data_IF_672816702796
#
_entry.id   IF_672816702796
#
_cell.length_a   1.000
_cell.length_b   1.000
_cell.length_c   1.000
_cell.angle_alpha   90.00
_cell.angle_beta   90.00
_cell.angle_gamma   90.00
#
_symmetry.space_group_name_H-M   'P 1'
#
loop_
_entity.id
_entity.type
_entity.pdbx_description
1 polymer ?
#
# COMPACT_ATOMS: atom_id res chain seq x y z
N UNK A 1 -16.83 2.63 16.05
CA UNK A 1 -16.72 2.05 14.86
C UNK A 1 -15.73 1.00 14.57
N UNK A 2 -16.16 -0.27 13.93
CA UNK A 2 -15.35 -1.56 14.13
C UNK A 2 -15.01 -1.77 12.69
N UNK A 3 -13.86 -2.46 13.38
CA UNK A 3 -13.18 -3.10 11.67
C UNK A 3 -12.95 -4.21 11.53
N UNK A 4 -13.51 -5.20 10.70
CA UNK A 4 -13.27 -7.15 11.55
C UNK A 4 -13.47 -7.32 12.87
N UNK A 5 -14.81 -6.79 13.34
CA UNK A 5 -15.53 -6.87 14.82
C UNK A 5 -14.48 -6.17 15.90
N UNK A 6 -13.25 -5.54 15.74
CA UNK A 6 -12.82 -4.70 16.30
C UNK A 6 -13.12 -3.14 16.80
N UNK A 7 -13.76 -2.47 17.99
CA UNK A 7 -13.95 -1.29 18.04
C UNK A 7 -12.73 -0.85 17.78
N UNK A 8 -12.05 0.35 16.25
CA UNK A 8 -11.20 0.84 16.57
C UNK A 8 -10.68 2.23 17.55
N UNK A 9 -12.32 2.70 17.67
CA UNK A 9 -11.90 3.78 18.62
C UNK A 9 -11.40 2.80 20.25
N UNK A 10 -11.39 2.21 20.59
CA UNK A 10 -11.29 1.51 21.77
C UNK A 10 -9.50 1.35 22.24
N UNK A 11 -8.78 0.96 20.48
CA UNK A 11 -7.96 0.53 20.58
C UNK A 11 -6.42 1.38 20.98
N UNK A 12 -5.59 0.71 22.28
CA UNK A 12 -4.56 1.44 22.24
C UNK A 12 -3.91 1.72 21.30
N UNK A 13 -2.49 2.42 21.61
CA UNK A 13 -0.99 2.34 20.43
C UNK A 13 -0.59 1.62 19.58
N UNK A 14 -0.46 0.64 20.39
CA UNK A 14 0.58 -1.00 19.90
C UNK A 14 -0.56 -1.78 19.26
N UNK A 15 -1.88 -1.55 19.17
CA UNK A 15 -2.77 -2.24 18.58
C UNK A 15 -3.07 -1.69 17.59
N UNK A 16 -3.33 -0.18 17.86
CA UNK A 16 -3.93 0.86 16.51
C UNK A 16 -2.78 0.26 15.45
N UNK A 17 -1.50 0.25 15.77
CA UNK A 17 -0.13 -0.02 14.63
C UNK A 17 -0.50 -1.41 14.02
N UNK A 18 -0.75 -2.24 14.85
CA UNK A 18 -1.03 -3.57 14.32
C UNK A 18 -2.05 -3.46 13.17
N UNK A 19 -3.54 -2.92 13.66
CA UNK A 19 -4.35 -2.74 13.13
C UNK A 19 -4.21 -1.47 11.28
N UNK A 20 -3.45 -1.31 11.68
CA UNK A 20 -3.33 -0.15 10.33
C UNK A 20 -2.24 -1.12 9.24
N UNK A 21 -2.37 -1.87 9.47
CA UNK A 21 -1.18 -3.34 8.64
C UNK A 21 -2.76 -3.70 7.86
N UNK A 22 -3.86 -3.38 8.45
CA UNK A 22 -4.92 -4.62 7.59
C UNK A 22 -5.92 -3.31 6.93
N UNK A 23 -5.38 -2.01 7.05
CA UNK A 23 -6.06 -1.36 6.50
C UNK A 23 -5.51 -0.65 5.15
N UNK A 24 -6.30 -0.40 4.21
CA UNK A 24 -5.77 0.56 3.45
C UNK A 24 -6.50 1.97 2.88
N UNK A 25 -5.90 3.09 2.88
CA UNK A 25 -6.28 4.23 2.72
C UNK A 25 -6.08 4.60 1.15
N UNK A 26 -7.58 5.43 0.92
CA UNK A 26 -7.45 5.55 -0.80
C UNK A 26 -8.45 7.24 -0.51
N UNK A 27 -7.36 7.76 -1.38
CA UNK A 27 -7.85 9.51 -1.33
C UNK A 27 -9.45 9.42 -2.32
N UNK A 28 -9.96 10.51 -2.36
CA UNK A 28 -11.18 11.03 -3.00
C UNK A 28 -10.14 11.74 -3.97
N UNK A 29 -9.45 12.16 -3.75
CA UNK A 29 -8.42 13.33 -4.97
C UNK A 29 -7.09 12.65 -5.25
N UNK A 30 -7.45 12.08 -6.37
CA UNK A 30 -6.09 10.74 -6.12
C UNK A 30 -4.68 11.72 -6.93
N UNK A 31 -4.90 12.80 -7.63
CA UNK A 31 -3.70 13.49 -8.29
C UNK A 31 -3.10 14.11 -6.84
N UNK A 32 -3.86 14.73 -5.72
CA UNK A 32 -3.20 15.11 -4.71
C UNK A 32 -2.14 14.21 -3.85
N UNK A 33 -2.47 12.78 -4.12
CA UNK A 33 -1.98 11.80 -3.20
C UNK A 33 -0.82 11.20 -3.87
N UNK A 34 -0.73 11.35 -4.97
CA UNK A 34 0.21 11.18 -5.75
C UNK A 34 1.89 11.89 -5.52
N UNK A 35 2.70 11.28 -5.56
CA UNK A 35 4.19 11.54 -5.50
C UNK A 35 4.78 11.61 -6.74
N UNK A 36 4.87 12.73 -7.51
CA UNK A 36 4.82 12.79 -9.09
C UNK A 36 6.22 13.09 -9.54
N UNK A 37 7.51 13.15 -8.33
CA UNK A 37 8.75 12.66 -8.24
C UNK A 37 8.98 11.19 -8.52
N UNK A 38 8.22 10.24 -7.61
CA UNK A 38 8.54 8.79 -7.63
C UNK A 38 7.89 8.29 -8.82
N UNK A 39 8.40 6.95 -9.52
CA UNK A 39 8.04 6.08 -10.25
C UNK A 39 6.84 5.65 -9.52
N UNK A 40 5.84 4.82 -10.60
CA UNK A 40 4.61 4.27 -10.21
C UNK A 40 5.30 3.04 -9.50
N UNK A 41 6.12 2.09 -9.76
CA UNK A 41 6.69 1.39 -8.93
C UNK A 41 7.06 1.39 -7.67
N UNK A 42 7.75 2.80 -7.44
CA UNK A 42 8.29 2.64 -5.99
C UNK A 42 6.88 3.30 -5.23
N UNK A 43 6.16 3.58 -5.49
CA UNK A 43 4.97 4.22 -5.24
C UNK A 43 4.33 3.03 -4.09
N UNK A 44 4.06 2.10 -5.22
CA UNK A 44 3.60 0.78 -5.19
C UNK A 44 4.16 -0.59 -3.81
N UNK A 45 5.50 0.22 -4.00
CA UNK A 45 6.44 -0.73 -3.24
C UNK A 45 6.76 -0.25 -1.69
N UNK A 46 6.27 1.16 -2.00
CA UNK A 46 6.68 1.82 -0.30
C UNK A 46 5.83 0.79 0.72
N UNK A 47 4.52 0.85 0.55
CA UNK A 47 3.81 0.48 1.85
C UNK A 47 4.70 -1.34 1.92
N UNK A 48 4.70 -1.70 0.65
CA UNK A 48 5.62 -3.22 1.22
C UNK A 48 6.88 -3.49 1.70
N UNK A 49 7.92 -1.80 1.73
CA UNK A 49 9.06 -1.65 2.34
C UNK A 49 8.48 -2.49 4.02
N UNK A 50 7.59 -1.71 4.67
CA UNK A 50 7.13 -1.80 6.22
C UNK A 50 6.53 -3.44 6.46
N UNK A 51 6.15 -4.39 5.28
CA UNK A 51 5.83 -5.64 5.44
C UNK A 51 7.56 -6.24 5.88
N UNK A 52 7.23 -7.33 6.27
CA UNK A 52 8.44 -8.84 6.46
C UNK A 52 8.98 -9.08 5.21
N UNK A 53 8.27 -8.66 4.19
CA UNK A 53 8.79 -9.25 2.67
C UNK A 53 10.23 -9.04 2.44
N UNK A 54 10.63 -9.86 1.80
CA UNK A 54 12.36 -9.58 1.24
C UNK A 54 12.46 -9.09 -0.29
N UNK A 55 13.70 -8.44 -0.04
CA UNK A 55 13.55 -7.43 -1.56
C UNK A 55 13.03 -8.33 -2.78
N UNK A 56 13.45 -9.51 -3.41
CA UNK A 56 12.88 -9.87 -4.64
C UNK A 56 11.34 -10.25 -4.63
N UNK A 57 10.61 -10.24 -3.26
CA UNK A 57 9.18 -11.25 -3.22
C UNK A 57 8.48 -9.83 -3.02
N UNK A 58 8.81 -8.52 -2.76
CA UNK A 58 8.21 -7.31 -2.75
C UNK A 58 8.42 -7.10 -4.64
N UNK A 59 9.41 -6.88 -5.42
CA UNK A 59 9.97 -6.81 -6.73
C UNK A 59 8.25 -7.31 -7.38
N UNK A 60 8.16 -8.65 -6.89
CA UNK A 60 7.64 -9.97 -7.61
C UNK A 60 5.96 -9.27 -7.32
N UNK A 61 5.93 -8.88 -6.08
CA UNK A 61 4.46 -8.57 -5.62
C UNK A 61 4.08 -7.37 -5.94
N UNK A 62 4.74 -6.42 -6.88
CA UNK A 62 4.83 -5.01 -7.03
C UNK A 62 4.36 -5.75 -8.75
N UNK A 63 4.64 -6.10 -9.55
CA UNK A 63 4.05 -6.34 -11.07
C UNK A 63 3.14 -7.29 -11.15
N UNK A 64 2.63 -8.24 -10.09
CA UNK A 64 1.66 -8.57 -10.10
C UNK A 64 0.44 -7.61 -9.70
N UNK A 65 1.02 -6.38 -8.82
CA UNK A 65 -0.34 -5.16 -8.39
C UNK A 65 -0.03 -4.52 -10.20
N UNK A 66 0.37 -4.40 -10.77
CA UNK A 66 0.69 -4.07 -12.17
C UNK A 66 0.19 -4.11 -13.16
N UNK A 67 0.08 -5.68 -13.39
CA UNK A 67 -0.85 -6.60 -14.28
C UNK A 67 -2.24 -6.51 -13.32
N UNK A 68 -2.49 -6.60 -12.01
CA UNK A 68 -4.14 -6.49 -12.00
C UNK A 68 -4.95 -5.45 -12.22
N UNK A 69 -3.96 -4.12 -12.67
CA UNK A 69 -4.64 -2.98 -12.79
C UNK A 69 -4.67 -2.88 -14.54
N UNK A 70 -3.68 -3.95 -15.47
CA UNK A 70 -3.57 -3.61 -16.51
C UNK A 70 -2.92 -1.88 -16.71
N UNK A 71 -1.90 -1.41 -15.75
CA UNK A 71 -0.73 -1.10 -16.01
C UNK A 71 0.19 -1.62 -16.68
N UNK A 72 0.57 -2.11 -17.75
CA UNK A 72 1.97 -2.86 -18.12
C UNK A 72 3.24 -2.26 -17.44
N UNK A 73 3.55 -3.09 -17.19
CA UNK A 73 5.42 -3.21 -16.44
C UNK A 73 6.04 -2.01 -17.16
N UNK A 74 5.73 -1.69 -18.79
CA UNK A 74 6.39 -0.14 -19.44
C UNK A 74 5.83 0.78 -18.60
N UNK A 75 4.95 1.20 -17.90
CA UNK A 75 4.60 2.39 -16.96
C UNK A 75 4.89 2.66 -15.50
N UNK A 76 5.40 1.30 -15.05
CA UNK A 76 6.40 1.19 -13.68
C UNK A 76 7.37 1.95 -13.71
N UNK A 77 7.91 2.75 -14.75
CA UNK A 77 9.15 3.18 -14.90
C UNK A 77 9.14 4.94 -15.25
N UNK A 78 7.67 5.27 -15.56
CA UNK A 78 7.64 6.70 -15.72
C UNK A 78 7.29 7.64 -14.23
#
# INVERSE_FOLDING_TARGET
>A
MSVNGVDVIALGPQQMRRMRRHLQLVFQDPYSSLHPRMRIEDSIAEPLRISTMKRPERRERVMEMLDLVSLSAAHGRR
#
